data_IF_194540288220
#
_entry.id   IF_194540288220
#
_cell.length_a   1.000
_cell.length_b   1.000
_cell.length_c   1.000
_cell.angle_alpha   90.00
_cell.angle_beta   90.00
_cell.angle_gamma   90.00
#
_symmetry.space_group_name_H-M   'P 1'
#
loop_
_entity.id
_entity.type
_entity.pdbx_description
1 polymer ?
#
# COMPACT_ATOMS: atom_id res chain seq x y z
N UNK A 1 23.41 1.27 -16.91
CA UNK A 1 22.93 0.93 -15.08
C UNK A 1 21.20 1.03 -15.40
N UNK A 2 20.68 0.10 -14.84
CA UNK A 2 19.45 -0.15 -14.37
C UNK A 2 18.50 0.87 -13.57
N UNK A 3 17.94 1.75 -13.96
CA UNK A 3 16.96 2.56 -13.72
C UNK A 3 15.45 1.94 -12.53
N UNK A 4 15.59 2.36 -11.49
CA UNK A 4 14.41 1.23 -10.46
C UNK A 4 13.33 2.76 -10.61
N UNK A 5 12.04 2.91 -11.22
CA UNK A 5 10.80 3.75 -11.48
C UNK A 5 9.98 3.51 -10.61
N UNK A 6 9.38 2.16 -10.74
CA UNK A 6 8.16 1.89 -9.79
C UNK A 6 8.25 0.89 -8.62
N UNK A 7 8.10 0.67 -7.64
CA UNK A 7 7.98 0.00 -7.07
C UNK A 7 6.59 -0.94 -6.32
N UNK A 8 5.82 -2.07 -6.20
CA UNK A 8 5.29 -2.74 -5.76
C UNK A 8 5.78 -3.08 -4.53
N UNK A 9 5.13 -2.59 -3.20
CA UNK A 9 5.71 -2.62 -1.82
C UNK A 9 4.54 -3.32 -1.00
N UNK A 10 4.68 -4.33 -0.51
CA UNK A 10 4.04 -4.62 0.47
C UNK A 10 4.61 -4.28 2.19
N UNK A 11 3.79 -3.21 3.06
CA UNK A 11 4.29 -2.92 4.30
C UNK A 11 3.78 -4.18 5.21
N UNK A 12 2.57 -4.57 4.73
CA UNK A 12 2.06 -5.84 6.12
C UNK A 12 1.06 -7.44 4.62
N UNK A 13 2.04 -8.76 5.17
CA UNK A 13 0.43 -9.66 4.45
C UNK A 13 -0.61 -9.53 5.11
N UNK A 14 -0.85 -9.01 6.19
CA UNK A 14 -2.41 -9.09 6.95
C UNK A 14 -3.04 -8.63 5.94
N UNK A 15 -4.25 -9.02 6.01
CA UNK A 15 -5.50 -8.70 5.12
C UNK A 15 -6.71 -9.25 6.13
N UNK A 16 -7.91 -8.15 5.81
CA UNK A 16 -9.30 -9.19 6.57
C UNK A 16 -10.13 -9.64 5.76
N UNK A 17 -9.60 -9.68 4.38
CA UNK A 17 -10.56 -10.90 3.45
C UNK A 17 -9.90 -11.75 2.97
N UNK A 18 -10.58 -12.91 2.72
CA UNK A 18 -9.98 -14.26 2.00
C UNK A 18 -10.46 -14.22 0.89
N UNK A 19 -10.30 -13.31 -0.18
CA UNK A 19 -10.52 -13.39 -1.60
C UNK A 19 -9.67 -15.49 -2.58
N UNK A 20 -10.93 -15.23 -3.28
CA UNK A 20 -11.12 -16.45 -4.24
C UNK A 20 -9.49 -17.15 -4.61
N UNK A 21 -9.33 -15.75 -5.47
CA UNK A 21 -8.32 -15.80 -6.34
C UNK A 21 -6.95 -14.78 -5.53
N UNK A 22 -7.06 -14.85 -4.20
CA UNK A 22 -5.54 -14.08 -3.74
C UNK A 22 -4.87 -14.92 -3.88
N UNK A 23 -3.35 -14.65 -4.34
CA UNK A 23 -1.94 -15.36 -4.49
C UNK A 23 -1.04 -15.31 -3.30
N UNK A 24 -1.36 -14.41 -2.09
CA UNK A 24 -1.38 -14.50 -1.12
C UNK A 24 -1.96 -15.81 0.11
N UNK A 25 -1.31 -16.61 0.09
CA UNK A 25 -1.41 -17.63 1.17
C UNK A 25 -0.95 -17.55 2.39
N UNK A 26 -0.10 -16.88 2.85
CA UNK A 26 0.19 -16.79 4.18
C UNK A 26 0.01 -15.27 4.67
N UNK A 27 -1.07 -14.95 5.21
CA UNK A 27 -1.89 -13.71 5.95
C UNK A 27 -1.24 -13.51 7.32
N UNK A 28 -0.08 -13.55 7.90
CA UNK A 28 0.20 -13.64 9.21
C UNK A 28 0.62 -12.38 9.37
N UNK A 29 0.65 -11.56 10.26
CA UNK A 29 1.08 -10.10 10.60
C UNK A 29 2.44 -9.89 11.26
N UNK A 30 2.81 -10.08 9.79
CA UNK A 30 4.71 -9.95 9.35
C UNK A 30 4.58 -8.53 8.80
N UNK A 31 4.71 -7.61 9.45
CA UNK A 31 4.67 -6.36 9.10
C UNK A 31 6.15 -6.12 8.61
N UNK A 32 6.48 -4.82 7.34
CA UNK A 32 8.08 -4.60 7.40
C UNK A 32 8.25 -3.63 8.23
N UNK A 33 9.20 -3.96 9.12
CA UNK A 33 9.77 -2.59 9.91
C UNK A 33 9.88 -1.42 9.41
N UNK A 34 9.43 -0.77 9.62
CA UNK A 34 9.01 1.32 9.16
C UNK A 34 10.36 1.74 8.86
N UNK A 35 11.75 1.28 10.02
CA UNK A 35 12.73 2.11 9.74
C UNK A 35 13.33 1.38 8.32
N UNK A 36 13.43 -0.25 8.47
CA UNK A 36 14.13 -0.73 7.48
C UNK A 36 12.89 -0.66 5.84
N UNK A 37 11.76 -0.14 5.78
CA UNK A 37 11.35 0.46 4.68
C UNK A 37 11.81 2.21 4.30
N UNK A 38 11.73 2.68 5.16
CA UNK A 38 12.58 3.66 5.17
C UNK A 38 13.82 4.08 4.23
N UNK A 39 14.51 3.22 5.17
CA UNK A 39 16.07 2.92 4.80
C UNK A 39 16.58 2.06 3.13
N UNK A 40 15.34 1.24 2.58
CA UNK A 40 14.91 0.35 1.65
C UNK A 40 14.46 1.65 0.40
N UNK A 41 13.69 2.41 0.97
CA UNK A 41 13.39 3.72 0.16
C UNK A 41 14.38 4.64 -0.57
N UNK A 42 14.93 4.85 0.77
CA UNK A 42 16.08 5.93 0.29
C UNK A 42 17.52 5.26 -0.59
N UNK A 43 17.44 4.07 -0.50
CA UNK A 43 18.69 3.24 -1.51
C UNK A 43 17.70 3.53 -3.08
N UNK A 44 16.44 3.60 -2.88
CA UNK A 44 15.78 3.26 -4.48
C UNK A 44 15.65 4.40 -4.96
N UNK A 45 15.92 5.17 -3.97
CA UNK A 45 15.05 6.81 -4.60
C UNK A 45 16.37 7.51 -5.22
N UNK A 46 17.65 7.47 -4.79
CA UNK A 46 18.67 7.20 -5.16
C UNK A 46 19.11 6.31 -6.63
N UNK A 47 18.64 5.71 -7.13
CA UNK A 47 18.48 4.59 -8.39
C UNK A 47 17.11 5.66 -9.36
N UNK A 48 16.57 6.44 -8.53
CA UNK A 48 15.30 6.93 -10.11
C UNK A 48 14.39 6.20 -9.31
N UNK A 49 14.20 5.84 -8.03
CA UNK A 49 11.80 5.53 -7.91
C UNK A 49 11.22 6.90 -7.74
N UNK A 50 10.69 6.59 -8.60
CA UNK A 50 9.63 7.92 -9.14
C UNK A 50 8.04 7.30 -8.54
N UNK A 51 7.49 6.25 -8.32
CA UNK A 51 6.44 5.64 -8.25
C UNK A 51 6.32 4.79 -7.28
N UNK A 52 5.31 4.50 -5.66
CA UNK A 52 5.19 3.30 -4.87
C UNK A 52 3.75 3.43 -5.15
N UNK A 53 3.52 1.46 -5.09
CA UNK A 53 2.53 1.17 -5.09
C UNK A 53 2.47 -0.07 -3.63
N UNK A 54 1.47 0.87 -2.75
CA UNK A 54 1.09 0.29 -1.18
C UNK A 54 0.34 -0.61 -2.16
N UNK A 55 0.34 -2.41 -1.57
CA UNK A 55 -0.40 -3.47 -2.06
C UNK A 55 0.48 -5.04 -1.34
N UNK A 56 -0.26 -6.22 -1.54
CA UNK A 56 0.08 -7.23 -1.21
C UNK A 56 -0.63 -7.58 -0.27
N UNK A 57 -0.85 -7.17 1.41
CA UNK A 57 -2.29 -7.54 1.99
C UNK A 57 -3.04 -6.31 2.17
N UNK A 58 -3.51 -6.10 2.92
CA UNK A 58 -4.72 -4.64 2.89
C UNK A 58 -3.43 -3.51 3.61
N UNK A 59 -3.11 -2.54 2.98
CA UNK A 59 -2.46 -1.55 3.15
C UNK A 59 -2.95 -0.63 4.35
N UNK A 60 -4.42 -0.47 4.29
CA UNK A 60 -4.46 0.39 5.39
C UNK A 60 -4.87 -0.63 6.96
N UNK A 61 -4.39 -1.62 6.70
CA UNK A 61 -3.88 -2.76 8.16
C UNK A 61 -2.66 -2.32 8.58
N UNK A 62 -1.82 -2.00 8.13
CA UNK A 62 -0.33 -1.52 8.52
C UNK A 62 -1.08 0.19 9.12
N UNK A 63 -0.07 -0.25 10.80
CA UNK A 63 -0.53 0.80 11.69
C UNK A 63 0.27 2.28 11.42
N UNK A 64 1.26 1.85 10.81
CA UNK A 64 2.07 3.62 10.45
C UNK A 64 2.34 3.95 9.03
N UNK A 65 0.80 3.71 8.39
CA UNK A 65 1.01 3.53 7.14
C UNK A 65 0.95 4.92 6.64
N UNK A 66 0.36 5.86 7.33
CA UNK A 66 0.25 8.01 7.27
C UNK A 66 1.20 8.00 7.30
N UNK A 67 2.08 7.95 8.20
CA UNK A 67 2.94 8.08 8.90
C UNK A 67 3.85 8.07 7.52
N UNK A 68 4.08 6.81 7.18
CA UNK A 68 5.00 6.27 6.24
C UNK A 68 4.98 7.07 4.90
N UNK A 69 3.83 7.03 4.09
CA UNK A 69 3.26 7.60 3.75
C UNK A 69 3.47 9.54 3.46
N UNK A 70 3.95 10.04 4.41
CA UNK A 70 3.64 11.57 4.76
C UNK A 70 5.40 11.75 5.02
N UNK A 71 6.09 10.33 5.39
CA UNK A 71 7.67 10.16 4.96
C UNK A 71 8.16 10.30 4.05
N UNK A 72 7.24 9.40 3.04
CA UNK A 72 7.63 9.39 1.21
C UNK A 72 7.21 10.44 0.46
N UNK A 73 6.45 11.43 1.05
CA UNK A 73 5.88 12.83 0.27
C UNK A 73 6.92 13.91 -0.16
N UNK A 74 7.91 13.96 1.20
CA UNK A 74 8.84 14.77 1.04
C UNK A 74 9.92 14.35 0.08
N UNK A 75 10.01 13.04 -0.15
CA UNK A 75 10.99 12.91 -1.46
C UNK A 75 10.35 13.16 -2.80
N UNK A 76 9.02 13.52 -2.88
CA UNK A 76 8.57 13.72 -4.68
C UNK A 76 8.25 12.57 -4.77
N UNK A 77 8.25 10.85 -4.19
CA UNK A 77 7.70 9.46 -4.47
C UNK A 77 6.32 10.35 -5.14
N UNK A 78 5.72 9.74 -6.61
CA UNK A 78 4.44 9.40 -6.27
C UNK A 78 3.87 8.27 -5.49
N UNK A 79 2.71 8.08 -4.66
CA UNK A 79 1.87 7.07 -4.60
C UNK A 79 0.43 7.17 -4.58
N UNK A 80 0.69 5.47 -4.61
CA UNK A 80 -0.77 4.85 -5.25
C UNK A 80 -0.81 4.21 -3.78
N UNK A 81 -2.19 3.98 -3.25
CA UNK A 81 -2.81 2.90 -2.44
C UNK A 81 -3.55 2.02 -3.12
N UNK A 82 -3.21 1.12 -3.18
CA UNK A 82 -4.34 -0.20 -3.74
C UNK A 82 -4.61 -0.43 -2.67
N UNK A 83 -6.11 -1.00 -2.08
CA UNK A 83 -6.59 -0.95 -1.25
C UNK A 83 -8.56 -2.07 -1.86
N UNK A 84 -8.82 -2.93 -0.86
CA UNK A 84 -9.83 -3.55 -1.00
C UNK A 84 -11.01 -2.49 -0.04
N UNK A 85 -11.11 -1.40 0.09
CA UNK A 85 -12.03 -0.07 0.14
C UNK A 85 -12.32 -0.46 1.55
N UNK A 86 -12.58 -1.91 2.10
CA UNK A 86 -13.51 -1.99 3.44
C UNK A 86 -13.31 -1.18 4.80
N UNK A 87 -11.82 -0.58 4.63
CA UNK A 87 -11.53 0.38 5.80
C UNK A 87 -11.68 1.47 5.70
N UNK A 88 -12.39 2.03 4.72
CA UNK A 88 -12.69 3.38 4.33
C UNK A 88 -13.60 3.89 4.78
N UNK A 89 -13.68 4.46 5.89
CA UNK A 89 -14.93 5.51 6.41
C UNK A 89 -14.10 7.22 6.40
N UNK A 90 -14.93 7.98 6.59
CA UNK A 90 -14.95 8.88 6.40
C UNK A 90 -13.46 10.04 7.02
N UNK A 91 -12.82 9.11 8.27
CA UNK A 91 -12.29 9.75 8.94
C UNK A 91 -11.00 9.19 8.44
N UNK A 92 -10.79 7.89 7.68
CA UNK A 92 -10.02 7.16 6.63
C UNK A 92 -9.23 7.63 5.56
N UNK A 93 -10.50 8.50 4.86
CA UNK A 93 -10.51 8.95 3.90
C UNK A 93 -9.88 10.52 3.73
N UNK A 94 -10.21 11.12 4.64
CA UNK A 94 -9.33 12.57 5.43
C UNK A 94 -7.54 12.19 5.65
N UNK A 95 -7.56 11.05 6.18
CA UNK A 95 -5.95 10.63 6.51
C UNK A 95 -5.16 10.44 5.08
N UNK A 96 -6.14 9.33 4.16
CA UNK A 96 -5.26 9.21 3.50
C UNK A 96 -5.20 10.41 2.57
N UNK A 97 -5.95 11.34 2.50
CA UNK A 97 -5.82 13.11 1.85
C UNK A 97 -4.79 13.65 2.36
N UNK A 98 -4.60 13.59 3.37
CA UNK A 98 -3.76 14.48 4.03
C UNK A 98 -2.39 13.51 4.32
N UNK A 99 -2.00 12.29 3.69
CA UNK A 99 -0.97 11.41 3.91
C UNK A 99 0.23 11.89 3.07
N UNK A 100 -0.46 12.53 1.89
CA UNK A 100 0.80 12.52 0.84
C UNK A 100 0.41 11.39 -0.41
N UNK A 101 -0.55 10.43 -0.63
CA UNK A 101 -1.37 9.43 -1.31
C UNK A 101 -1.95 10.61 -2.68
N UNK A 102 -1.69 9.94 -3.87
CA UNK A 102 -1.61 11.03 -4.67
C UNK A 102 -2.61 10.19 -5.54
N UNK A 103 -3.23 8.68 -5.31
CA UNK A 103 -4.06 7.73 -6.39
C UNK A 103 -4.46 6.73 -5.11
N UNK A 104 -5.99 6.29 -5.05
CA UNK A 104 -6.62 5.28 -4.30
C UNK A 104 -7.24 4.85 -5.65
N UNK A 105 -6.63 3.00 -5.18
CA UNK A 105 -7.27 2.39 -6.63
C UNK A 105 -7.95 1.27 -5.57
N UNK A 106 -9.42 1.81 -5.78
CA UNK A 106 -10.32 0.13 -5.00
C UNK A 106 -10.28 -1.33 -5.89
N UNK A 107 -10.04 -2.32 -5.47
CA UNK A 107 -10.40 -3.49 -5.85
C UNK A 107 -11.97 -3.52 -5.84
N UNK A 108 -12.32 -3.94 -6.89
CA UNK A 108 -13.99 -4.57 -7.08
C UNK A 108 -13.84 -5.08 -8.46
N UNK A 109 -14.03 -6.76 -8.03
CA UNK A 109 -14.03 -8.12 -8.72
C UNK A 109 -14.95 -8.03 -9.65
N UNK A 110 -15.94 -8.12 -9.26
CA UNK A 110 -17.97 -8.05 -9.74
C UNK A 110 -18.47 -7.39 -8.63
N UNK A 111 -19.61 -6.63 -9.80
CA UNK A 111 -20.88 -6.03 -9.57
C UNK A 111 -22.05 -7.09 -8.79
N UNK A 112 -21.67 -8.30 -8.74
CA UNK A 112 -22.76 -9.43 -8.18
C UNK A 112 -22.20 -9.78 -6.43
N UNK A 113 -23.35 -9.73 -5.56
CA UNK A 113 -22.89 -9.64 -4.13
C UNK A 113 -22.20 -11.18 -3.88
N UNK A 114 -22.89 -12.55 -4.59
CA UNK A 114 -22.41 -13.21 -4.18
C UNK A 114 -21.52 -14.22 -5.17
N UNK A 115 -21.14 -13.24 -5.99
CA UNK A 115 -19.91 -14.35 -7.31
C UNK A 115 -18.43 -14.46 -6.67
N UNK A 116 -18.61 -14.54 -5.16
CA UNK A 116 -16.92 -14.76 -4.74
C UNK A 116 -17.21 -15.37 -3.24
N UNK A 117 -18.12 -15.73 -3.13
CA UNK A 117 -18.50 -16.92 -1.65
C UNK A 117 -18.04 -18.05 -1.95
#
# INVERSE_FOLDING_TARGET
MAIIRYLHLGLTAACNLNCKHCFIKEKESKELSFEKAIAFIDVLEKQGLTHIYYTYGEPLLYHRLFEFSKNIRLKGIYQVLMTNGTQINYEVAQKIAASGINRVMISIDSSIEKSMI
#
